data_IF_595624638467
#
_entry.id   IF_595624638467
#
_cell.length_a   1.000
_cell.length_b   1.000
_cell.length_c   1.000
_cell.angle_alpha   90.00
_cell.angle_beta   90.00
_cell.angle_gamma   90.00
#
_symmetry.space_group_name_H-M   'P 1'
#
loop_
_entity.id
_entity.type
_entity.pdbx_description
1 polymer ?
#
# COMPACT_ATOMS: atom_id res chain seq x y z
N UNK A 1 -46.97 -36.64 7.83
CA UNK A 1 -45.94 -35.98 6.86
C UNK A 1 -45.08 -34.95 8.04
N UNK A 2 -44.84 -35.29 8.80
CA UNK A 2 -44.21 -34.53 9.93
C UNK A 2 -42.62 -34.87 10.75
N UNK A 3 -41.71 -36.09 10.05
CA UNK A 3 -40.37 -36.48 10.48
C UNK A 3 -39.90 -35.93 9.42
N UNK A 4 -39.85 -35.55 8.58
CA UNK A 4 -38.71 -35.29 7.59
C UNK A 4 -37.60 -33.96 8.08
N UNK A 5 -38.37 -33.15 8.52
CA UNK A 5 -38.08 -31.75 8.49
C UNK A 5 -36.72 -31.84 9.76
N UNK A 6 -36.85 -32.48 10.79
CA UNK A 6 -35.97 -32.50 11.80
C UNK A 6 -34.71 -32.53 11.87
N UNK A 7 -34.10 -33.91 10.69
CA UNK A 7 -33.15 -34.49 10.63
C UNK A 7 -32.36 -33.61 9.64
N UNK A 8 -32.57 -32.61 8.77
CA UNK A 8 -31.64 -31.94 8.03
C UNK A 8 -31.21 -30.05 8.77
N UNK A 9 -31.77 -29.86 9.83
CA UNK A 9 -31.24 -29.29 11.05
C UNK A 9 -30.20 -29.82 11.91
N UNK A 10 -30.31 -30.80 12.18
CA UNK A 10 -29.04 -31.67 13.06
C UNK A 10 -27.53 -32.14 12.18
N UNK A 11 -28.24 -32.14 11.10
CA UNK A 11 -26.83 -32.71 10.32
C UNK A 11 -26.10 -31.36 9.59
N UNK A 12 -27.02 -30.03 9.91
CA UNK A 12 -26.06 -28.18 9.27
C UNK A 12 -25.89 -27.98 10.79
N UNK A 13 -26.59 -28.52 12.02
CA UNK A 13 -25.69 -27.90 13.11
C UNK A 13 -24.13 -28.41 13.18
N UNK A 14 -23.97 -30.45 13.13
CA UNK A 14 -23.03 -30.80 13.68
C UNK A 14 -21.93 -30.46 12.07
N UNK A 15 -22.21 -30.25 10.81
CA UNK A 15 -21.03 -29.74 10.13
C UNK A 15 -20.51 -28.41 10.31
N UNK A 16 -21.41 -27.16 10.78
CA UNK A 16 -21.14 -26.06 11.55
C UNK A 16 -20.27 -26.03 12.42
N UNK A 17 -20.62 -27.24 13.60
CA UNK A 17 -19.77 -27.52 14.87
C UNK A 17 -18.74 -28.51 14.49
N UNK A 18 -18.33 -28.77 12.97
CA UNK A 18 -17.09 -29.77 12.78
C UNK A 18 -16.24 -28.95 12.17
N UNK A 19 -16.80 -28.02 11.02
CA UNK A 19 -15.83 -26.89 10.36
C UNK A 19 -15.31 -25.82 11.48
N UNK A 20 -16.17 -25.52 12.60
CA UNK A 20 -15.33 -24.69 13.97
C UNK A 20 -14.47 -25.02 14.20
N UNK A 21 -14.52 -26.80 14.54
CA UNK A 21 -13.39 -27.43 15.12
C UNK A 21 -12.19 -27.72 14.61
N UNK A 22 -12.51 -27.31 13.20
CA UNK A 22 -10.96 -28.06 12.27
C UNK A 22 -10.38 -26.01 12.05
N UNK A 23 -11.12 -25.53 12.40
CA UNK A 23 -10.50 -23.84 11.94
C UNK A 23 -9.79 -23.48 13.26
N UNK A 24 -9.89 -24.06 14.65
CA UNK A 24 -9.08 -23.20 15.50
C UNK A 24 -8.14 -24.66 16.18
N UNK A 25 -7.39 -24.76 16.05
CA UNK A 25 -6.13 -25.24 17.10
C UNK A 25 -5.89 -23.62 17.79
N UNK A 26 -6.64 -23.41 18.85
CA UNK A 26 -6.51 -22.06 19.18
C UNK A 26 -5.81 -22.61 20.98
N UNK A 27 -4.38 -22.18 20.89
CA UNK A 27 -3.27 -22.26 21.45
C UNK A 27 -3.76 -20.94 22.73
N UNK A 28 -4.38 -21.47 23.89
CA UNK A 28 -4.16 -20.59 24.96
C UNK A 28 -2.74 -19.91 25.72
N UNK A 29 -2.24 -19.02 25.13
CA UNK A 29 -1.04 -18.83 25.98
C UNK A 29 -0.99 -18.38 27.45
N UNK A 30 -0.36 -19.16 28.24
CA UNK A 30 0.17 -18.89 29.89
C UNK A 30 1.58 -17.68 29.79
N UNK A 31 1.44 -17.35 31.23
CA UNK A 31 2.18 -16.21 31.82
C UNK A 31 3.96 -16.38 31.62
N UNK A 32 4.70 -15.58 30.43
CA UNK A 32 6.13 -16.13 30.19
C UNK A 32 6.53 -17.43 28.99
N UNK A 33 5.18 -17.02 27.89
CA UNK A 33 5.40 -17.60 26.74
C UNK A 33 6.23 -16.54 25.60
N UNK A 34 7.71 -16.96 24.88
CA UNK A 34 8.16 -16.36 23.93
C UNK A 34 7.68 -17.23 22.65
N UNK A 35 6.95 -16.08 22.05
CA UNK A 35 6.54 -16.75 20.70
C UNK A 35 7.25 -16.31 19.96
N UNK A 36 7.83 -17.20 18.65
CA UNK A 36 8.53 -16.87 17.36
C UNK A 36 7.83 -17.21 16.22
N UNK A 37 7.55 -16.22 14.98
CA UNK A 37 6.95 -17.07 14.16
C UNK A 37 8.09 -17.01 12.72
N UNK A 38 8.26 -17.55 12.02
CA UNK A 38 9.09 -17.78 10.67
C UNK A 38 8.28 -17.48 9.98
N UNK A 39 8.21 -18.35 8.58
CA UNK A 39 7.88 -18.13 7.59
C UNK A 39 5.62 -17.67 7.14
N UNK A 40 5.56 -18.06 7.92
CA UNK A 40 3.70 -18.08 8.29
C UNK A 40 3.30 -17.04 9.42
N UNK A 41 2.13 -16.58 9.21
CA UNK A 41 1.85 -15.50 10.31
C UNK A 41 0.80 -16.97 11.02
N UNK A 42 0.59 -16.60 12.46
CA UNK A 42 0.21 -17.05 13.56
C UNK A 42 -0.99 -16.47 14.12
N UNK A 43 -2.19 -17.48 14.18
CA UNK A 43 -3.09 -16.35 15.05
C UNK A 43 -3.34 -17.05 16.52
N UNK A 44 -3.75 -16.36 17.63
CA UNK A 44 -4.03 -17.37 19.24
C UNK A 44 -5.07 -16.45 19.57
N UNK A 45 -5.69 -17.20 20.86
CA UNK A 45 -6.34 -16.57 21.56
C UNK A 45 -6.02 -16.30 22.89
N UNK A 46 -5.88 -15.40 23.47
CA UNK A 46 -5.33 -15.10 24.99
C UNK A 46 -6.43 -15.22 25.99
N UNK A 47 -5.83 -15.92 26.94
CA UNK A 47 -6.86 -15.96 28.67
C UNK A 47 -8.00 -15.41 28.70
N UNK A 48 -7.57 -14.10 28.57
CA UNK A 48 -8.70 -13.28 28.40
C UNK A 48 -9.91 -12.75 27.28
N UNK A 49 -9.59 -13.73 26.09
CA UNK A 49 -10.85 -13.57 24.76
C UNK A 49 -9.85 -13.20 24.01
N UNK A 50 -9.00 -12.00 24.09
CA UNK A 50 -8.08 -11.63 22.98
C UNK A 50 -7.66 -11.97 21.82
N UNK A 51 -7.85 -11.54 20.44
CA UNK A 51 -7.44 -12.52 19.28
C UNK A 51 -5.99 -11.79 19.20
N UNK A 52 -5.12 -12.63 18.76
CA UNK A 52 -3.93 -11.97 18.60
C UNK A 52 -3.24 -12.51 17.26
N UNK A 53 -3.22 -11.61 16.14
CA UNK A 53 -2.93 -12.16 14.76
C UNK A 53 -1.49 -11.85 14.86
N UNK A 54 -0.15 -12.35 14.76
CA UNK A 54 1.39 -12.06 14.37
C UNK A 54 1.88 -12.56 13.77
N UNK A 55 2.18 -11.77 12.71
CA UNK A 55 3.12 -11.94 10.93
C UNK A 55 4.00 -12.56 11.16
N UNK A 56 4.62 -13.39 9.89
CA UNK A 56 5.60 -13.70 9.91
C UNK A 56 6.87 -12.89 10.26
N UNK A 57 7.85 -13.72 10.42
CA UNK A 57 9.18 -13.40 11.26
C UNK A 57 9.14 -12.14 12.24
N UNK A 58 8.28 -12.42 13.29
CA UNK A 58 7.84 -12.13 14.30
C UNK A 58 8.52 -12.43 15.74
N UNK A 59 8.84 -11.63 16.70
CA UNK A 59 9.14 -11.76 18.16
C UNK A 59 8.61 -11.38 19.40
N UNK A 60 8.06 -12.10 19.84
CA UNK A 60 7.19 -11.48 21.24
C UNK A 60 7.10 -12.41 22.76
N UNK A 61 6.98 -12.05 23.72
CA UNK A 61 6.40 -12.42 25.07
C UNK A 61 5.48 -12.40 25.10
N UNK A 62 4.22 -13.14 26.37
CA UNK A 62 3.49 -13.01 26.52
C UNK A 62 3.62 -12.91 28.27
N UNK A 63 2.68 -11.78 29.07
CA UNK A 63 2.84 -12.00 30.48
C UNK A 63 1.51 -11.88 30.82
N UNK A 64 1.23 -12.63 31.76
CA UNK A 64 -0.13 -12.23 32.37
C UNK A 64 0.03 -11.89 33.77
N UNK A 65 -0.43 -10.61 34.44
CA UNK A 65 -0.27 -9.66 35.47
C UNK A 65 -1.92 -9.63 36.12
N UNK A 66 -1.66 -8.79 37.62
CA UNK A 66 -3.00 -9.08 38.20
C UNK A 66 -3.69 -8.20 37.48
N UNK A 67 -3.50 -6.96 36.90
CA UNK A 67 -3.77 -5.87 36.02
C UNK A 67 -4.55 -6.06 34.63
N UNK A 68 -4.31 -6.69 33.83
CA UNK A 68 -4.42 -7.93 32.79
C UNK A 68 -3.44 -8.55 32.02
N UNK A 69 -3.24 -8.55 31.04
CA UNK A 69 -2.35 -9.10 29.50
C UNK A 69 -0.99 -8.34 29.07
N UNK A 70 -0.16 -8.74 29.14
CA UNK A 70 1.09 -7.83 28.80
C UNK A 70 1.44 -8.64 27.80
N UNK A 71 1.54 -7.89 25.98
CA UNK A 71 2.30 -8.52 24.79
C UNK A 71 3.92 -7.55 24.62
N UNK A 72 4.62 -8.55 24.80
CA UNK A 72 5.94 -7.45 24.65
C UNK A 72 6.50 -7.93 23.07
N UNK A 73 6.37 -6.98 22.48
CA UNK A 73 6.42 -6.94 20.72
C UNK A 73 8.00 -6.79 20.98
N UNK A 74 8.62 -7.33 20.66
CA UNK A 74 10.55 -7.48 20.36
C UNK A 74 10.94 -6.70 19.26
N UNK A 75 10.37 -7.59 18.26
CA UNK A 75 10.45 -7.52 16.46
C UNK A 75 9.03 -7.54 15.70
N UNK A 76 8.76 -6.78 14.59
CA UNK A 76 7.78 -7.23 13.94
C UNK A 76 6.60 -7.22 14.35
N UNK A 77 5.28 -7.73 13.64
CA UNK A 77 4.08 -7.01 13.74
C UNK A 77 2.86 -7.79 13.93
N UNK A 78 1.86 -7.34 14.95
CA UNK A 78 0.68 -7.65 15.46
C UNK A 78 -0.38 -6.49 15.30
N UNK A 79 -1.60 -8.30 15.26
CA UNK A 79 -2.87 -7.25 14.91
C UNK A 79 -3.56 -7.40 16.27
N UNK A 80 -4.19 -6.69 16.96
CA UNK A 80 -4.90 -7.43 18.17
C UNK A 80 -6.19 -6.85 17.91
N UNK A 81 -7.13 -7.82 18.46
CA UNK A 81 -8.67 -7.85 18.54
C UNK A 81 -8.60 -7.79 19.96
N UNK A 82 -8.65 -6.77 20.84
CA UNK A 82 -8.84 -6.80 22.19
C UNK A 82 -9.97 -7.13 23.01
N UNK A 83 -10.26 -8.06 23.81
CA UNK A 83 -11.68 -8.53 24.46
C UNK A 83 -11.98 -7.18 25.05
N UNK A 84 -13.57 -6.91 25.53
CA UNK A 84 -13.64 -5.84 26.31
C UNK A 84 -13.69 -6.11 27.48
N UNK A 85 -12.28 -5.48 28.36
CA UNK A 85 -12.10 -5.88 29.37
C UNK A 85 -12.82 -5.35 31.03
N UNK A 86 -12.76 -5.94 31.75
CA UNK A 86 -13.30 -5.90 32.88
C UNK A 86 -12.65 -4.20 33.47
N UNK A 87 -13.18 -3.51 34.37
CA UNK A 87 -12.83 -2.44 35.31
C UNK A 87 -11.87 -2.95 36.00
N UNK A 88 -10.35 -1.95 35.52
CA UNK A 88 -9.28 -1.93 36.54
C UNK A 88 -8.75 -2.93 35.71
N UNK A 89 -9.15 -3.76 34.79
CA UNK A 89 -8.30 -4.49 33.55
C UNK A 89 -7.74 -3.83 32.21
N UNK A 90 -6.78 -4.31 31.95
CA UNK A 90 -5.95 -3.76 30.64
C UNK A 90 -5.32 -4.26 29.75
N UNK A 91 -5.42 -4.83 28.64
CA UNK A 91 -4.45 -5.24 27.64
C UNK A 91 -3.64 -4.13 27.40
N UNK A 92 -2.13 -4.76 27.23
CA UNK A 92 -0.97 -3.54 27.21
C UNK A 92 0.00 -4.87 25.79
N UNK A 93 0.41 -3.57 25.34
CA UNK A 93 1.39 -3.86 24.03
C UNK A 93 2.27 -2.97 24.12
N UNK A 94 3.81 -4.12 24.56
CA UNK A 94 4.77 -3.02 25.02
C UNK A 94 5.81 -3.52 23.85
N UNK A 95 6.37 -2.04 23.39
CA UNK A 95 7.67 -2.22 22.40
C UNK A 95 8.92 -1.68 23.11
N UNK A 96 10.23 -1.40 22.47
CA UNK A 96 10.95 -1.01 23.35
C UNK A 96 11.24 0.62 23.23
N UNK A 97 10.00 1.49 22.60
CA UNK A 97 9.86 3.09 23.10
C UNK A 97 8.47 3.23 23.20
N UNK A 98 7.22 2.30 22.98
CA UNK A 98 6.01 3.20 23.31
C UNK A 98 5.80 2.08 24.58
N UNK A 99 4.62 2.01 25.02
CA UNK A 99 3.20 1.22 25.95
C UNK A 99 1.81 1.54 25.36
N UNK A 100 1.21 0.74 24.78
CA UNK A 100 0.62 0.72 23.90
C UNK A 100 -0.98 0.45 25.75
N UNK A 101 -1.74 1.18 25.97
CA UNK A 101 -2.88 0.47 26.71
C UNK A 101 -4.47 0.78 25.70
N UNK A 102 -5.37 -0.61 26.23
CA UNK A 102 -6.64 -0.43 25.43
C UNK A 102 -7.35 -1.28 26.25
N UNK A 103 -8.92 -1.13 25.97
CA UNK A 103 -10.50 -1.47 26.47
C UNK A 103 -11.02 -1.91 25.75
N UNK A 104 -10.99 -3.22 24.89
CA UNK A 104 -12.04 -3.76 23.81
C UNK A 104 -11.69 -2.67 22.50
N UNK A 105 -10.55 -3.11 21.76
CA UNK A 105 -10.08 -2.30 20.63
C UNK A 105 -9.60 -3.08 19.69
N UNK A 106 -9.75 -2.84 18.39
CA UNK A 106 -8.83 -3.71 17.50
C UNK A 106 -7.66 -2.48 16.64
N UNK A 107 -6.25 -3.15 16.60
CA UNK A 107 -5.23 -1.90 16.68
C UNK A 107 -4.04 -2.75 16.12
N UNK A 108 -3.26 -2.16 15.41
CA UNK A 108 -1.99 -2.78 15.18
C UNK A 108 -0.69 -2.28 15.75
N UNK A 109 0.15 -3.05 15.93
CA UNK A 109 1.42 -2.19 16.42
C UNK A 109 2.59 -3.07 15.87
N UNK A 110 3.54 -2.39 15.22
CA UNK A 110 4.81 -2.64 14.82
C UNK A 110 5.88 -2.25 15.05
N UNK A 111 7.10 -3.28 15.85
CA UNK A 111 8.41 -2.56 16.27
C UNK A 111 9.27 -3.26 15.31
N UNK A 112 10.20 -2.39 15.20
CA UNK A 112 10.97 -2.25 14.48
C UNK A 112 12.47 -1.91 15.20
N UNK A 113 13.68 -1.99 14.50
CA UNK A 113 15.05 -1.65 14.76
C UNK A 113 15.08 -0.12 15.33
N UNK A 114 13.63 0.80 14.16
CA UNK A 114 14.22 1.88 13.96
C UNK A 114 13.38 2.95 15.25
N UNK A 115 12.21 2.14 15.33
CA UNK A 115 10.96 2.04 16.17
C UNK A 115 10.18 1.59 16.25
N UNK A 116 8.65 1.94 16.63
CA UNK A 116 7.86 1.44 16.62
C UNK A 116 6.62 2.01 15.91
N UNK A 117 5.41 1.46 15.42
CA UNK A 117 4.15 1.97 14.95
C UNK A 117 3.39 1.78 15.45
N UNK A 118 2.06 2.75 15.81
CA UNK A 118 0.90 2.12 16.35
C UNK A 118 -0.13 2.39 15.30
N UNK A 119 -1.40 1.61 15.58
CA UNK A 119 -1.99 2.61 14.28
C UNK A 119 -3.58 1.30 14.92
N UNK A 120 -4.88 2.55 14.87
CA UNK A 120 -6.13 1.76 15.48
C UNK A 120 -7.00 1.65 14.60
N UNK A 121 -7.46 0.49 14.67
CA UNK A 121 -8.62 -0.25 13.34
C UNK A 121 -9.81 0.17 13.97
N UNK A 122 -10.32 0.01 15.26
CA UNK A 122 -11.76 0.50 16.19
C UNK A 122 -11.38 0.39 17.16
N UNK A 123 -12.23 1.44 17.94
CA UNK A 123 -12.01 1.70 19.35
C UNK A 123 -11.25 3.01 19.42
N UNK A 124 -10.76 3.31 20.83
CA UNK A 124 -9.69 3.91 21.09
C UNK A 124 -8.37 3.70 21.83
N UNK A 125 -7.28 4.01 21.65
CA UNK A 125 -5.54 3.72 21.94
C UNK A 125 -5.19 4.56 22.62
N UNK A 126 -4.49 4.36 23.77
CA UNK A 126 -3.77 5.63 24.42
C UNK A 126 -2.19 4.62 24.18
N UNK A 127 -1.75 5.68 23.90
CA UNK A 127 -0.26 5.43 23.52
C UNK A 127 1.29 6.10 24.51
N UNK A 128 1.85 5.61 24.97
CA UNK A 128 2.84 6.34 26.34
C UNK A 128 4.06 6.50 25.34
N UNK A 129 4.95 7.02 24.86
CA UNK A 129 6.02 7.35 24.80
C UNK A 129 6.91 8.41 25.68
N UNK A 130 7.62 7.60 26.59
CA UNK A 130 8.47 8.21 27.80
C UNK A 130 7.12 9.23 28.82
N UNK A 131 7.24 10.45 28.68
CA UNK A 131 6.14 11.21 29.73
C UNK A 131 5.22 11.45 28.82
N UNK A 132 4.87 11.03 27.62
CA UNK A 132 4.03 11.86 26.46
C UNK A 132 3.09 11.00 26.28
N UNK A 133 1.77 11.20 26.38
CA UNK A 133 0.23 10.53 25.92
C UNK A 133 -0.32 10.99 25.01
N UNK A 134 -0.10 10.08 24.19
CA UNK A 134 -1.28 10.09 23.27
C UNK A 134 -2.25 9.05 22.58
N UNK A 135 -3.72 9.85 22.59
CA UNK A 135 -4.69 8.62 22.59
C UNK A 135 -5.24 8.92 20.78
N UNK A 136 -5.48 7.64 20.50
CA UNK A 136 -5.24 7.30 19.00
C UNK A 136 -6.82 6.97 18.80
N UNK A 137 -7.55 7.38 17.41
CA UNK A 137 -8.81 7.15 17.08
C UNK A 137 -8.62 6.02 16.05
N UNK A 138 -9.91 5.38 15.73
CA UNK A 138 -9.92 4.46 14.38
C UNK A 138 -9.55 5.61 13.09
N UNK A 139 -8.75 4.95 11.84
CA UNK A 139 -7.72 5.29 11.05
C UNK A 139 -6.52 6.27 11.14
N UNK A 140 -6.37 6.37 12.71
CA UNK A 140 -5.02 7.45 12.98
C UNK A 140 -3.75 6.50 13.38
N UNK A 141 -2.78 7.25 13.00
CA UNK A 141 -1.57 6.26 13.68
C UNK A 141 -0.73 7.24 13.97
N UNK A 142 0.47 6.53 14.61
CA UNK A 142 1.51 7.05 15.04
C UNK A 142 2.82 6.62 15.08
N UNK A 143 4.32 7.17 14.56
CA UNK A 143 5.08 6.74 14.81
C UNK A 143 6.25 7.29 15.68
N UNK A 144 6.78 6.17 16.38
CA UNK A 144 7.51 7.00 17.76
C UNK A 144 8.99 7.52 17.27
N UNK A 145 9.55 7.03 15.97
CA UNK A 145 10.70 7.52 14.59
C UNK A 145 9.98 8.44 14.02
N UNK A 146 10.30 9.69 13.28
CA UNK A 146 9.67 10.57 12.72
C UNK A 146 10.21 10.01 11.01
N UNK A 147 11.42 8.86 11.45
CA UNK A 147 12.19 8.25 10.41
C UNK A 147 11.32 7.08 9.89
N UNK A 148 10.42 6.74 10.64
CA UNK A 148 9.56 5.62 10.32
C UNK A 148 8.36 6.13 8.76
N UNK A 149 8.70 5.27 7.73
CA UNK A 149 8.08 5.52 6.69
C UNK A 149 6.62 5.08 6.73
N UNK A 150 5.64 6.02 6.92
CA UNK A 150 4.12 5.39 7.17
C UNK A 150 3.80 4.96 5.86
N UNK A 151 3.38 3.82 5.68
CA UNK A 151 2.39 2.91 4.92
C UNK A 151 0.76 3.34 5.02
N UNK A 152 0.03 3.23 3.74
CA UNK A 152 -1.51 3.49 4.09
C UNK A 152 -1.44 2.06 5.64
N UNK A 153 -2.77 2.52 6.24
CA UNK A 153 -2.85 1.15 7.66
C UNK A 153 -3.72 0.21 6.89
N UNK A 154 -4.28 0.41 5.65
CA UNK A 154 -4.96 -0.72 4.96
C UNK A 154 -3.75 -1.91 4.46
N UNK A 155 -2.91 -1.18 3.89
CA UNK A 155 -1.63 -1.84 3.08
C UNK A 155 -1.16 -3.09 4.44
N UNK A 156 -1.06 -1.88 5.52
CA UNK A 156 -0.41 -3.08 6.29
C UNK A 156 -0.94 -4.13 7.16
N UNK A 157 -2.69 -4.27 6.70
CA UNK A 157 -3.39 -5.17 6.85
C UNK A 157 -3.19 -6.70 6.02
N UNK A 158 -2.83 -6.31 4.87
CA UNK A 158 -3.29 -7.14 3.64
C UNK A 158 -2.28 -8.46 4.60
N UNK A 159 -1.21 -8.65 5.20
CA UNK A 159 -0.87 -9.83 5.35
C UNK A 159 -1.92 -10.63 6.94
N UNK A 160 -2.96 -9.90 7.33
CA UNK A 160 -3.88 -10.37 8.19
C UNK A 160 -4.65 -11.26 7.40
N UNK A 161 -4.88 -12.58 8.49
CA UNK A 161 -6.12 -13.53 7.65
C UNK A 161 -7.37 -13.17 7.62
N UNK A 162 -7.35 -11.87 8.63
CA UNK A 162 -9.03 -10.91 8.47
C UNK A 162 -8.71 -9.84 8.32
N UNK A 163 -8.41 -9.57 6.78
CA UNK A 163 -7.97 -8.36 6.38
C UNK A 163 -9.30 -7.61 5.64
N UNK A 164 -10.29 -8.56 5.34
CA UNK A 164 -11.41 -7.78 4.68
C UNK A 164 -12.62 -7.17 5.83
N UNK A 165 -12.26 -8.18 7.42
CA UNK A 165 -12.92 -7.63 8.64
C UNK A 165 -12.15 -6.32 8.83
N UNK A 166 -11.20 -6.30 9.26
CA UNK A 166 -10.52 -4.90 9.89
C UNK A 166 -10.41 -3.91 8.90
N UNK A 167 -10.51 -4.06 7.08
CA UNK A 167 -10.88 -3.18 6.56
C UNK A 167 -12.26 -2.85 6.52
N UNK A 168 -13.46 -3.43 6.59
CA UNK A 168 -14.86 -3.35 6.87
C UNK A 168 -15.03 -2.43 7.87
N UNK A 169 -14.09 -2.80 8.66
CA UNK A 169 -14.00 -1.71 10.73
C UNK A 169 -13.64 -0.02 10.15
N UNK A 170 -12.47 -0.43 9.67
CA UNK A 170 -11.93 1.21 9.21
C UNK A 170 -12.92 1.89 8.03
N UNK A 171 -13.89 1.28 7.28
CA UNK A 171 -14.47 2.16 6.46
C UNK A 171 -15.66 2.48 7.37
N UNK A 172 -16.35 1.75 8.33
CA UNK A 172 -17.50 2.15 9.51
C UNK A 172 -16.29 3.20 10.25
N UNK A 173 -15.60 2.98 10.93
CA UNK A 173 -15.08 4.12 11.26
C UNK A 173 -15.19 5.07 10.70
N UNK A 174 -14.83 5.54 9.02
CA UNK A 174 -14.46 6.61 8.48
C UNK A 174 -15.86 7.05 8.26
N UNK A 175 -16.76 6.57 8.70
CA UNK A 175 -18.20 6.77 8.31
C UNK A 175 -18.77 7.46 9.44
N UNK A 176 -18.40 7.24 10.85
CA UNK A 176 -18.96 7.90 12.19
C UNK A 176 -17.87 8.91 12.68
N UNK A 177 -16.54 8.79 12.34
CA UNK A 177 -15.66 9.81 13.25
C UNK A 177 -15.95 11.09 12.77
N UNK A 178 -16.36 12.24 13.28
CA UNK A 178 -15.93 13.76 12.69
C UNK A 178 -14.59 13.77 12.39
N UNK A 179 -14.37 14.82 11.26
CA UNK A 179 -13.26 14.73 10.94
C UNK A 179 -12.26 15.71 12.05
N UNK A 180 -11.18 14.33 12.33
CA UNK A 180 -10.01 14.44 12.32
C UNK A 180 -9.58 16.17 12.88
N UNK A 181 -9.07 16.49 14.10
CA UNK A 181 -8.85 17.52 14.88
C UNK A 181 -7.13 18.33 14.34
N UNK A 182 -6.88 17.03 13.44
CA UNK A 182 -4.87 17.49 13.40
C UNK A 182 -5.60 18.34 12.04
N UNK A 183 -4.28 19.58 11.97
CA UNK A 183 -4.10 20.25 10.62
C UNK A 183 -3.52 19.48 9.44
N UNK A 184 -4.93 18.95 8.54
CA UNK A 184 -4.85 18.76 8.18
C UNK A 184 -3.72 19.50 6.46
N UNK A 185 -3.03 18.33 6.26
CA UNK A 185 -2.13 19.01 5.55
C UNK A 185 -2.40 19.65 3.57
N UNK A 186 -2.32 20.62 3.84
CA UNK A 186 -2.85 21.62 2.36
C UNK A 186 -1.77 22.18 1.75
N UNK A 187 -1.99 22.09 0.53
CA UNK A 187 -0.84 23.45 -0.19
C UNK A 187 -1.69 24.89 -0.03
N UNK A 188 -0.38 25.66 0.06
CA UNK A 188 -0.98 27.38 0.78
C UNK A 188 -1.58 27.91 -0.48
N UNK A 189 -1.26 27.51 -1.61
CA UNK A 189 -2.00 27.54 -3.21
C UNK A 189 -2.24 26.52 -4.14
N UNK A 190 -3.13 25.98 -4.67
CA UNK A 190 -3.80 25.28 -5.08
C UNK A 190 -4.48 25.75 -6.15
N UNK A 191 -4.43 25.34 -7.77
CA UNK A 191 -5.18 25.62 -8.91
C UNK A 191 -5.46 24.25 -9.73
N UNK A 192 -6.46 24.16 -10.07
CA UNK A 192 -7.16 22.55 -10.45
C UNK A 192 -7.94 23.63 -11.69
N UNK A 193 -7.69 23.59 -13.02
CA UNK A 193 -8.26 24.05 -14.37
C UNK A 193 -8.77 22.99 -14.96
N UNK A 194 -9.92 22.86 -15.43
CA UNK A 194 -10.40 22.18 -16.80
C UNK A 194 -9.81 22.39 -18.04
N UNK A 195 -9.50 21.53 -18.37
CA UNK A 195 -8.91 22.02 -19.93
C UNK A 195 -9.62 21.43 -21.06
N UNK A 196 -9.93 22.24 -22.34
CA UNK A 196 -10.36 21.10 -23.16
C UNK A 196 -9.77 20.27 -23.97
N UNK A 197 -9.92 19.72 -24.70
CA UNK A 197 -9.66 17.91 -25.16
C UNK A 197 -8.61 18.73 -26.33
N UNK A 198 -9.19 19.81 -27.19
CA UNK A 198 -8.59 20.62 -28.30
C UNK A 198 -7.25 21.07 -28.04
N UNK A 199 -7.38 21.50 -26.61
CA UNK A 199 -6.12 21.98 -26.58
C UNK A 199 -4.57 21.09 -26.24
N UNK A 200 -5.16 19.93 -25.62
CA UNK A 200 -4.21 18.75 -25.41
C UNK A 200 -3.46 17.71 -27.52
N UNK A 201 -4.45 18.23 -27.77
CA UNK A 201 -4.60 17.54 -29.15
C UNK A 201 -3.82 18.40 -30.22
N UNK A 202 -3.86 19.94 -30.34
CA UNK A 202 -3.51 21.07 -30.56
C UNK A 202 -2.10 21.16 -29.80
N UNK A 203 -1.10 20.23 -28.99
CA UNK A 203 -0.13 20.05 -29.03
C UNK A 203 0.10 21.57 -28.07
N UNK A 204 -0.87 22.35 -27.35
CA UNK A 204 -0.57 23.98 -26.39
C UNK A 204 0.35 23.35 -25.14
N UNK A 205 0.29 21.98 -24.81
CA UNK A 205 1.23 21.77 -23.46
C UNK A 205 2.33 21.06 -23.36
N UNK A 206 2.99 20.52 -24.91
CA UNK A 206 4.15 20.35 -25.52
C UNK A 206 3.61 18.16 -25.56
N UNK A 207 4.89 17.94 -26.39
CA UNK A 207 4.62 16.27 -27.06
C UNK A 207 4.31 15.40 -25.50
N UNK A 208 3.94 15.57 -24.60
CA UNK A 208 3.63 14.74 -23.26
C UNK A 208 3.37 15.62 -22.68
N UNK A 209 1.96 16.02 -22.49
CA UNK A 209 1.02 16.59 -21.41
C UNK A 209 0.34 16.39 -20.08
N UNK A 210 0.23 14.72 -20.68
CA UNK A 210 -0.33 14.24 -19.32
C UNK A 210 0.29 13.52 -18.64
N UNK A 211 0.68 14.47 -17.50
CA UNK A 211 2.11 13.61 -16.03
C UNK A 211 1.82 14.28 -15.40
N UNK A 212 2.06 14.15 -14.04
CA UNK A 212 1.14 14.76 -13.09
C UNK A 212 2.77 14.24 -12.27
N UNK A 213 3.33 15.29 -11.50
CA UNK A 213 4.83 15.23 -10.90
C UNK A 213 4.56 16.19 -9.16
N UNK A 214 4.95 15.65 -8.25
CA UNK A 214 5.37 16.14 -7.16
C UNK A 214 7.01 16.07 -7.05
N UNK A 215 7.37 17.21 -6.32
CA UNK A 215 9.05 17.28 -6.11
C UNK A 215 9.47 18.00 -4.67
N UNK A 216 9.36 16.94 -4.28
CA UNK A 216 9.75 17.44 -2.59
C UNK A 216 11.34 17.39 -2.09
N UNK A 217 12.00 17.82 -1.11
CA UNK A 217 13.10 18.16 -0.81
C UNK A 217 13.95 17.18 -0.56
N UNK A 218 13.40 15.69 -0.52
CA UNK A 218 13.95 14.32 -0.02
C UNK A 218 14.20 13.72 -1.84
N UNK A 219 13.76 14.55 -2.73
CA UNK A 219 14.22 13.49 -4.22
C UNK A 219 15.10 14.47 -4.99
N UNK A 220 16.73 14.00 -5.34
CA UNK A 220 17.77 14.53 -6.01
C UNK A 220 17.20 14.00 -7.49
N UNK A 221 16.86 14.90 -8.24
CA UNK A 221 16.85 14.52 -9.64
C UNK A 221 17.99 14.20 -10.90
N UNK A 222 18.30 13.28 -10.97
CA UNK A 222 19.33 13.13 -12.33
C UNK A 222 18.60 13.36 -13.21
N UNK A 223 19.61 14.59 -13.77
CA UNK A 223 19.41 15.09 -15.03
C UNK A 223 19.89 14.99 -16.37
N UNK A 224 19.96 13.26 -16.22
CA UNK A 224 20.57 12.47 -17.52
C UNK A 224 19.70 12.55 -18.39
N UNK A 225 18.09 12.30 -18.32
CA UNK A 225 17.64 12.02 -19.49
C UNK A 225 16.53 12.70 -19.51
N UNK A 226 16.11 13.78 -19.91
CA UNK A 226 15.37 14.91 -19.72
C UNK A 226 14.78 15.82 -21.46
N UNK A 227 13.68 15.18 -22.14
CA UNK A 227 13.00 16.18 -23.02
C UNK A 227 12.11 17.23 -22.31
N UNK A 228 12.83 18.44 -22.77
CA UNK A 228 12.37 19.52 -21.74
C UNK A 228 11.11 20.17 -21.54
N UNK A 229 9.72 19.29 -21.27
CA UNK A 229 8.57 20.03 -21.68
C UNK A 229 7.93 20.17 -20.33
N UNK A 230 8.36 20.36 -19.05
CA UNK A 230 7.91 20.72 -18.12
C UNK A 230 8.55 21.50 -17.07
N UNK A 231 9.17 22.90 -16.76
CA UNK A 231 9.76 23.54 -15.46
C UNK A 231 10.02 23.20 -14.37
N UNK A 232 10.11 21.98 -13.91
CA UNK A 232 10.07 20.98 -12.69
C UNK A 232 11.06 21.50 -11.60
N UNK A 233 11.48 22.44 -12.07
CA UNK A 233 13.18 22.72 -11.09
C UNK A 233 12.07 23.48 -9.74
N UNK A 234 10.85 23.31 -9.55
CA UNK A 234 10.64 24.21 -8.00
C UNK A 234 10.30 23.22 -7.05
N UNK A 235 10.99 22.85 -5.97
CA UNK A 235 10.92 22.62 -4.87
C UNK A 235 9.58 22.93 -4.26
N UNK A 236 9.18 21.45 -3.48
CA UNK A 236 7.58 21.48 -3.03
C UNK A 236 6.42 22.21 -3.59
N UNK A 237 6.45 21.60 -5.00
CA UNK A 237 5.75 21.90 -5.41
C UNK A 237 4.76 20.55 -6.70
N UNK A 238 3.61 20.69 -6.43
CA UNK A 238 2.64 19.39 -7.42
C UNK A 238 2.18 20.38 -8.93
N UNK A 239 3.01 19.55 -10.03
CA UNK A 239 2.12 20.10 -11.44
C UNK A 239 1.92 19.07 -12.39
N UNK A 240 0.90 19.52 -13.52
CA UNK A 240 0.88 18.56 -14.29
C UNK A 240 -0.13 18.68 -15.27
N UNK A 241 -0.96 17.86 -15.87
CA UNK A 241 -2.34 17.85 -16.61
C UNK A 241 -2.31 15.92 -16.51
N UNK A 242 -3.48 15.98 -16.11
CA UNK A 242 -4.10 14.58 -16.05
C UNK A 242 -5.71 14.63 -16.14
N UNK A 243 -6.36 13.66 -16.50
CA UNK A 243 -8.00 12.73 -16.99
C UNK A 243 -7.84 12.71 -14.73
N UNK A 244 -8.76 13.16 -14.80
CA UNK A 244 -9.59 12.84 -13.28
C UNK A 244 -9.23 11.61 -12.73
N UNK A 245 -9.51 10.63 -13.28
CA UNK A 245 -9.22 9.40 -12.95
C UNK A 245 -7.49 8.88 -12.35
N UNK A 246 -6.30 9.50 -13.94
CA UNK A 246 -5.47 9.74 -13.08
C UNK A 246 -5.26 10.73 -12.01
N UNK A 247 -5.34 12.00 -11.97
CA UNK A 247 -5.63 12.49 -10.59
C UNK A 247 -5.95 11.52 -9.58
N UNK A 248 -7.27 10.82 -10.09
CA UNK A 248 -7.75 10.03 -8.45
C UNK A 248 -6.55 8.87 -7.87
N UNK A 249 -5.82 8.20 -9.44
CA UNK A 249 -5.06 7.15 -9.41
C UNK A 249 -3.77 7.52 -8.71
N UNK A 250 -2.97 8.91 -9.31
CA UNK A 250 -2.35 9.34 -8.72
C UNK A 250 -2.10 9.57 -6.98
N UNK A 251 -3.39 9.69 -6.79
CA UNK A 251 -3.84 10.65 -4.76
C UNK A 251 -3.74 9.48 -4.26
N UNK A 252 -4.37 7.71 -4.49
CA UNK A 252 -4.12 6.92 -4.07
C UNK A 252 -3.22 5.99 -4.65
N UNK A 253 -1.98 6.56 -4.90
CA UNK A 253 -0.73 5.31 -5.11
C UNK A 253 -1.12 3.98 -6.07
N UNK A 254 -1.76 4.77 -6.39
CA UNK A 254 -2.95 3.58 -7.67
C UNK A 254 -2.32 4.32 -9.58
N UNK A 255 -2.57 2.91 -10.17
CA UNK A 255 -2.78 2.88 -11.97
C UNK A 255 -4.02 3.52 -11.87
N UNK A 256 -4.27 4.39 -13.29
CA UNK A 256 -5.48 4.68 -14.09
C UNK A 256 -6.24 3.81 -13.59
N UNK A 257 -5.77 2.58 -14.40
CA UNK A 257 -6.81 1.31 -14.68
C UNK A 257 -7.43 0.39 -13.16
N UNK A 258 -6.94 1.12 -12.60
CA UNK A 258 -7.55 0.34 -10.68
C UNK A 258 -8.58 1.78 -10.46
N UNK A 259 -8.67 2.45 -10.76
CA UNK A 259 -9.88 3.28 -10.80
C UNK A 259 -10.83 3.28 -11.46
N UNK A 260 -12.46 2.67 -10.79
CA UNK A 260 -13.72 2.96 -11.19
C UNK A 260 -14.34 3.22 -10.74
N UNK A 261 -16.16 3.60 -11.14
CA UNK A 261 -17.05 4.70 -10.90
C UNK A 261 -17.30 5.39 -11.97
N UNK A 262 -18.16 6.43 -11.14
CA UNK A 262 -18.87 7.67 -12.34
C UNK A 262 -17.82 8.20 -12.21
N UNK A 263 -16.12 8.13 -12.90
CA UNK A 263 -15.35 9.01 -13.35
C UNK A 263 -15.34 9.57 -14.67
N UNK A 264 -15.72 11.01 -14.81
CA UNK A 264 -15.67 11.54 -16.26
C UNK A 264 -14.13 11.80 -16.97
N UNK A 265 -14.69 11.45 -17.69
CA UNK A 265 -13.28 11.37 -18.76
C UNK A 265 -12.85 13.29 -19.67
N UNK A 266 -12.34 13.45 -18.45
CA UNK A 266 -12.50 15.18 -18.46
C UNK A 266 -10.63 15.49 -18.33
N UNK A 267 -9.68 16.16 -18.65
CA UNK A 267 -8.63 16.54 -18.78
C UNK A 267 -9.05 17.84 -17.72
N UNK A 268 -7.83 17.87 -16.70
CA UNK A 268 -7.18 19.30 -15.56
C UNK A 268 -5.81 19.24 -15.48
N UNK A 269 -5.43 20.60 -15.70
CA UNK A 269 -4.13 20.92 -15.18
C UNK A 269 -4.24 21.49 -14.00
N UNK A 270 -3.27 21.07 -13.15
CA UNK A 270 -2.62 21.40 -11.48
C UNK A 270 -1.75 21.87 -11.79
N UNK A 271 -1.85 22.97 -10.56
CA UNK A 271 -0.29 23.65 -9.90
C UNK A 271 -0.62 23.70 -8.63
N UNK A 272 0.12 23.23 -7.71
CA UNK A 272 0.03 23.03 -6.52
C UNK A 272 1.48 23.42 -5.41
N UNK A 273 1.49 24.36 -4.72
CA UNK A 273 2.42 24.98 -3.76
C UNK A 273 2.16 24.67 -2.51
N UNK A 274 3.37 24.00 -1.38
CA UNK A 274 3.13 24.28 -0.35
C UNK A 274 3.31 25.04 0.59
N UNK A 275 2.98 25.57 1.42
CA UNK A 275 3.17 26.66 2.15
C UNK A 275 5.28 26.67 2.70
N UNK A 276 5.31 25.64 3.01
CA UNK A 276 7.31 26.06 3.70
C UNK A 276 7.67 24.66 2.28
N UNK A 277 7.90 25.59 0.57
CA UNK A 277 8.63 24.50 0.09
C UNK A 277 9.77 23.54 0.01
N UNK A 278 10.53 24.24 1.10
CA UNK A 278 12.07 23.98 1.17
C UNK A 278 12.21 22.93 2.20
N UNK A 279 11.19 22.75 2.92
CA UNK A 279 10.77 21.73 3.60
C UNK A 279 10.49 20.22 3.10
N UNK A 280 9.47 20.50 2.29
CA UNK A 280 7.96 19.55 2.48
C UNK A 280 8.87 18.53 1.76
N UNK A 281 8.36 17.32 2.02
CA UNK A 281 9.03 16.23 1.36
C UNK A 281 8.32 15.60 0.13
N UNK A 282 8.27 15.10 -0.47
CA UNK A 282 7.46 13.80 -1.35
C UNK A 282 6.44 13.27 -0.74
N UNK A 283 6.48 12.63 0.40
CA UNK A 283 5.11 11.81 1.07
C UNK A 283 4.31 12.86 1.99
N UNK A 284 4.76 14.31 2.12
CA UNK A 284 3.67 15.40 2.19
C UNK A 284 2.85 15.99 1.28
N UNK A 285 3.69 16.10 0.43
CA UNK A 285 3.27 16.68 -0.88
C UNK A 285 2.35 15.79 -1.62
N UNK A 286 2.33 14.52 -1.52
CA UNK A 286 1.40 13.17 -2.09
C UNK A 286 0.61 13.66 -1.03
N UNK A 287 0.80 13.35 -0.52
CA UNK A 287 -0.59 13.30 1.04
C UNK A 287 -1.31 14.94 1.25
N UNK A 288 -0.89 15.97 0.85
CA UNK A 288 -1.82 17.28 0.41
C UNK A 288 -2.16 17.41 -1.05
N UNK A 289 -1.78 16.84 -2.36
CA UNK A 289 -2.40 16.45 -3.05
C UNK A 289 -4.18 15.28 -2.93
N UNK A 290 -3.33 14.39 -1.95
CA UNK A 290 -5.02 13.26 -2.03
C UNK A 290 -5.81 14.27 -1.11
N UNK A 291 -5.80 14.81 -0.22
CA UNK A 291 -5.90 16.43 0.39
C UNK A 291 -7.15 16.92 -0.79
N UNK A 292 -5.98 17.27 -1.63
CA UNK A 292 -7.10 18.59 -2.56
C UNK A 292 -7.91 17.73 -3.36
N UNK A 293 -7.38 16.63 -4.17
CA UNK A 293 -8.03 15.93 -4.76
C UNK A 293 -9.62 15.95 -4.19
N UNK A 294 -9.94 15.08 -2.91
CA UNK A 294 -10.79 14.61 -2.01
C UNK A 294 -11.37 15.98 -1.53
N UNK A 295 -10.89 16.90 -1.50
CA UNK A 295 -11.89 18.14 -1.15
C UNK A 295 -12.49 18.83 -2.42
N UNK A 296 -11.23 19.36 -3.75
CA UNK A 296 -12.37 19.62 -4.27
C UNK A 296 -12.80 18.96 -5.75
N UNK A 297 -13.24 17.79 -5.50
CA UNK A 297 -13.99 17.14 -6.30
C UNK A 297 -15.50 16.16 -5.40
N UNK A 298 -15.23 16.42 -3.76
CA UNK A 298 -16.15 15.80 -2.73
C UNK A 298 -16.34 14.53 -2.98
N UNK A 299 -14.95 14.15 -3.29
CA UNK A 299 -14.39 12.74 -3.70
C UNK A 299 -14.96 11.75 -2.40
N UNK A 300 -16.27 11.11 -2.89
CA UNK A 300 -15.60 9.51 -1.54
C UNK A 300 -15.67 8.10 -2.54
N UNK A 301 -15.10 7.56 -1.58
CA UNK A 301 -13.83 6.47 -2.43
C UNK A 301 -14.25 5.04 -1.18
N UNK A 302 -14.23 3.89 -1.80
CA UNK A 302 -13.80 2.59 -1.00
C UNK A 302 -13.07 2.12 -2.49
N UNK A 303 -11.79 1.34 -1.26
CA UNK A 303 -10.95 0.52 -1.91
C UNK A 303 -11.55 -0.86 -1.62
N UNK A 304 -11.85 -1.69 -3.40
CA UNK A 304 -12.43 -3.28 -3.54
C UNK A 304 -10.99 -3.87 -3.95
N UNK A 305 -10.88 -4.75 -3.43
CA UNK A 305 -9.92 -6.11 -3.62
C UNK A 305 -10.89 -6.91 -4.42
N UNK A 306 -10.24 -7.60 -5.85
CA UNK A 306 -10.51 -7.96 -6.66
C UNK A 306 -9.32 -9.23 -7.17
N UNK A 307 -9.92 -10.54 -6.58
CA UNK A 307 -8.99 -11.79 -6.87
C UNK A 307 -8.79 -11.82 -8.58
N UNK A 308 -7.92 -11.55 -8.87
CA UNK A 308 -7.32 -11.51 -10.45
C UNK A 308 -6.21 -12.49 -10.96
N UNK A 309 -6.34 -13.22 -12.28
CA UNK A 309 -5.20 -14.18 -12.34
C UNK A 309 -3.96 -13.83 -13.13
N UNK A 310 -3.10 -13.34 -12.10
CA UNK A 310 -1.58 -12.64 -11.92
C UNK A 310 -0.72 -13.39 -11.17
N UNK A 311 0.38 -12.15 -10.63
CA UNK A 311 1.16 -12.97 -10.15
C UNK A 311 1.66 -12.54 -8.66
N UNK A 312 1.76 -13.49 -7.53
CA UNK A 312 2.55 -12.51 -6.44
C UNK A 312 3.91 -12.28 -6.01
N UNK A 313 4.15 -11.06 -6.48
CA UNK A 313 5.52 -10.97 -5.65
C UNK A 313 5.95 -11.21 -4.67
N UNK A 314 7.33 -11.82 -4.27
CA UNK A 314 7.32 -12.20 -2.65
C UNK A 314 9.24 -12.00 -2.41
N UNK A 315 9.91 -12.51 -1.88
CA UNK A 315 10.87 -12.53 -1.20
C UNK A 315 11.20 -14.25 -1.75
N UNK A 316 12.40 -14.52 -2.67
CA UNK A 316 13.04 -15.37 -2.86
C UNK A 316 13.31 -16.47 -1.52
N UNK A 317 13.76 -17.57 -1.72
CA UNK A 317 14.34 -18.32 -0.48
C UNK A 317 15.82 -18.08 0.18
N UNK A 318 16.47 -17.26 -0.77
CA UNK A 318 18.08 -16.23 -0.37
C UNK A 318 17.77 -14.94 -0.02
N UNK A 319 16.33 -14.61 -0.13
CA UNK A 319 16.19 -13.36 1.01
C UNK A 319 16.77 -12.14 -0.18
N UNK A 320 16.29 -11.07 0.14
CA UNK A 320 16.46 -9.70 -0.64
C UNK A 320 18.05 -9.28 -0.87
N UNK A 321 18.05 -8.76 -1.88
CA UNK A 321 19.81 -8.66 -2.69
C UNK A 321 19.73 -6.97 -2.79
N UNK A 322 18.96 -6.34 -1.78
CA UNK A 322 18.91 -4.73 -2.50
C UNK A 322 19.02 -4.02 -0.77
N UNK A 323 19.04 -2.84 -0.82
CA UNK A 323 18.96 -2.14 0.81
C UNK A 323 18.05 -1.21 0.97
N UNK A 324 17.54 -1.20 2.59
CA UNK A 324 16.28 -0.37 2.33
C UNK A 324 17.20 1.25 2.74
N UNK A 325 16.45 2.34 2.16
CA UNK A 325 16.87 3.70 2.43
C UNK A 325 16.09 4.50 3.12
N UNK A 326 16.57 5.60 3.95
CA UNK A 326 15.67 6.47 4.17
C UNK A 326 15.61 7.90 2.97
N UNK A 327 16.15 7.67 2.02
CA UNK A 327 16.22 8.80 1.67
C UNK A 327 14.81 8.49 0.33
N UNK A 328 14.20 9.26 -0.39
CA UNK A 328 12.53 9.68 -0.90
C UNK A 328 13.11 8.29 -1.96
N UNK A 329 11.49 7.76 -2.86
CA UNK A 329 11.78 7.67 -4.09
C UNK A 329 12.28 8.81 -5.40
N UNK A 330 13.44 7.86 -5.94
CA UNK A 330 13.40 8.38 -7.04
C UNK A 330 13.83 7.37 -8.19
N UNK A 331 12.99 7.30 -9.11
CA UNK A 331 12.80 6.44 -10.50
C UNK A 331 13.75 7.08 -11.73
N UNK A 332 14.22 6.26 -12.03
CA UNK A 332 14.77 6.94 -13.45
C UNK A 332 14.81 5.22 -13.85
N UNK A 333 13.62 4.97 -14.50
CA UNK A 333 13.12 4.23 -15.20
C UNK A 333 13.93 4.54 -17.24
N UNK A 334 14.92 4.03 -17.53
CA UNK A 334 15.36 4.26 -18.74
C UNK A 334 15.43 3.31 -19.90
N UNK A 335 14.92 3.77 -21.15
CA UNK A 335 15.20 2.85 -22.16
C UNK A 335 16.22 3.17 -22.80
N UNK A 336 16.90 2.32 -23.21
CA UNK A 336 18.91 2.73 -24.63
C UNK A 336 19.58 3.52 -23.85
N UNK A 337 20.14 3.93 -22.69
CA UNK A 337 21.30 4.00 -21.76
C UNK A 337 22.38 2.66 -22.38
N UNK A 338 23.48 3.44 -22.26
CA UNK A 338 24.49 2.31 -22.47
C UNK A 338 24.39 1.11 -20.98
N UNK A 339 24.36 0.08 -21.44
CA UNK A 339 24.19 -1.46 -20.36
C UNK A 339 22.49 -1.40 -20.25
N UNK A 340 21.15 -0.91 -21.12
CA UNK A 340 20.00 -0.64 -20.50
C UNK A 340 19.29 -1.25 -22.08
N UNK A 341 19.46 -2.50 -23.02
CA UNK A 341 18.68 -2.63 -24.03
C UNK A 341 17.46 -2.47 -24.08
N UNK A 342 16.87 -2.91 -22.97
CA UNK A 342 15.42 -2.94 -23.23
C UNK A 342 14.69 -2.12 -21.92
N UNK A 343 14.52 -2.75 -20.61
CA UNK A 343 13.98 -1.99 -19.30
C UNK A 343 15.24 -2.27 -18.18
N UNK A 344 15.68 -0.98 -17.57
CA UNK A 344 16.69 -1.19 -16.23
C UNK A 344 16.01 0.31 -15.49
N UNK A 345 15.69 -0.67 -14.47
CA UNK A 345 15.04 -0.16 -13.29
C UNK A 345 16.56 0.38 -12.53
N UNK A 346 16.77 1.63 -12.28
CA UNK A 346 18.07 2.29 -11.61
C UNK A 346 17.74 3.41 -10.62
N UNK A 347 18.14 2.91 -9.17
CA UNK A 347 17.23 3.98 -8.34
C UNK A 347 16.67 3.32 -7.07
N UNK A 348 15.87 3.95 -6.53
CA UNK A 348 15.28 4.35 -5.10
C UNK A 348 13.94 3.90 -5.32
N UNK A 349 12.95 3.12 -4.97
CA UNK A 349 11.64 2.32 -5.28
C UNK A 349 11.00 1.96 -3.87
N UNK A 350 9.63 2.53 -3.90
CA UNK A 350 8.47 1.61 -3.67
C UNK A 350 8.18 -0.14 -4.25
N UNK A 351 8.53 -1.10 -3.65
CA UNK A 351 8.08 -2.48 -4.52
C UNK A 351 6.77 -2.44 -4.75
N UNK A 352 5.82 -2.27 -4.04
CA UNK A 352 4.60 -1.67 -4.85
C UNK A 352 4.17 -1.10 -6.19
N UNK A 353 5.56 0.43 -6.38
CA UNK A 353 5.31 0.78 -7.68
C UNK A 353 6.33 -0.06 -8.56
N UNK A 354 7.24 -0.85 -8.08
CA UNK A 354 8.43 -1.64 -9.20
C UNK A 354 7.47 -2.53 -9.37
N UNK A 355 6.46 -3.15 -8.81
CA UNK A 355 5.66 -4.50 -9.14
C UNK A 355 4.27 -4.29 -10.12
N UNK A 356 3.84 -3.08 -10.03
CA UNK A 356 3.21 -2.28 -10.73
C UNK A 356 3.92 -1.97 -12.40
N UNK A 357 4.74 -1.10 -12.28
CA UNK A 357 5.60 -0.83 -13.05
C UNK A 357 5.93 -2.35 -14.12
N UNK A 358 6.80 -3.38 -13.23
CA UNK A 358 7.08 -4.89 -13.77
C UNK A 358 5.92 -5.30 -14.53
N UNK A 359 4.33 -5.32 -14.30
CA UNK A 359 3.23 -5.94 -14.79
C UNK A 359 2.93 -5.11 -16.44
N UNK A 360 2.94 -3.44 -15.71
CA UNK A 360 2.66 -2.58 -17.22
C UNK A 360 3.73 -2.37 -18.26
N UNK A 361 5.02 -2.99 -17.84
CA UNK A 361 6.32 -2.67 -18.99
C UNK A 361 6.00 -4.42 -19.64
N UNK A 362 5.61 -5.45 -19.09
CA UNK A 362 5.95 -6.82 -19.71
C UNK A 362 4.72 -7.47 -19.95
N UNK A 363 3.51 -6.56 -20.12
CA UNK A 363 2.01 -7.08 -20.98
C UNK A 363 1.57 -8.20 -19.88
N UNK A 364 2.61 -8.47 -18.65
CA UNK A 364 1.77 -9.38 -17.80
C UNK A 364 0.49 -8.98 -17.13
N UNK A 365 0.23 -10.23 -16.71
CA UNK A 365 -1.16 -9.89 -15.67
C UNK A 365 -0.02 -9.29 -14.68
N UNK A 366 -1.78 -8.25 -13.90
CA UNK A 366 -1.23 -8.16 -12.46
C UNK A 366 -0.63 -8.83 -11.60
N UNK A 367 0.73 -7.88 -11.13
CA UNK A 367 1.15 -8.12 -10.29
C UNK A 367 0.92 -7.50 -9.05
N UNK A 368 0.91 -8.43 -7.96
CA UNK A 368 0.58 -8.03 -6.42
C UNK A 368 1.81 -8.17 -5.97
N UNK A 369 2.02 -7.06 -4.90
CA UNK A 369 3.01 -7.08 -3.91
C UNK A 369 2.66 -7.83 -2.79
N UNK A 370 3.01 -8.68 -2.69
CA UNK A 370 3.47 -10.02 -1.35
C UNK A 370 4.61 -10.17 -0.95
N UNK A 371 5.22 -8.73 -0.85
CA UNK A 371 7.07 -9.27 -0.20
C UNK A 371 6.56 -8.75 1.18
N UNK A 372 5.73 -7.96 1.58
CA UNK A 372 6.12 -7.28 3.00
C UNK A 372 7.04 -6.07 3.24
N UNK A 373 7.64 -5.89 1.99
CA UNK A 373 8.61 -5.10 2.15
C UNK A 373 7.84 -3.30 1.93
N UNK A 374 7.78 -2.38 3.25
CA UNK A 374 6.83 -1.29 2.91
C UNK A 374 8.20 0.45 2.95
N UNK A 375 9.42 -0.06 2.81
CA UNK A 375 10.49 1.15 3.26
C UNK A 375 10.54 1.42 1.66
N UNK A 376 11.36 2.45 1.16
CA UNK A 376 11.97 2.74 -0.26
C UNK A 376 13.16 2.16 -0.12
N UNK A 377 13.86 1.16 -1.26
CA UNK A 377 14.96 0.36 -1.28
C UNK A 377 15.74 0.40 -2.51
N UNK A 378 17.23 0.63 -2.75
CA UNK A 378 17.62 1.17 -3.55
C UNK A 378 18.25 -0.17 -4.08
N UNK A 379 17.66 0.18 -5.68
CA UNK A 379 18.38 -1.32 -6.63
C UNK A 379 18.48 -0.73 -8.29
N UNK A 380 19.05 -1.60 -8.42
CA UNK A 380 18.99 -1.73 -10.13
C UNK A 380 18.77 -2.95 -10.59
N UNK A 381 17.78 -2.96 -11.63
CA UNK A 381 16.86 -4.10 -12.31
C UNK A 381 17.15 -4.29 -13.65
N UNK A 382 17.43 -5.23 -14.57
CA UNK A 382 17.65 -4.94 -15.94
C UNK A 382 17.06 -6.46 -16.23
N UNK A 383 15.99 -6.11 -18.05
CA UNK A 383 15.74 -6.77 -18.47
C UNK A 383 16.38 -6.48 -20.28
N UNK A 384 16.94 -7.77 -20.43
CA UNK A 384 17.34 -7.42 -21.71
C UNK A 384 15.99 -8.23 -22.70
N UNK A 385 15.49 -7.96 -24.15
CA UNK A 385 14.39 -8.34 -24.97
C UNK A 385 15.40 -9.47 -25.51
N UNK A 386 15.14 -10.95 -26.12
CA UNK A 386 15.67 -11.47 -27.40
C UNK A 386 14.99 -10.71 -28.61
N UNK A 387 16.03 -10.02 -29.28
CA UNK A 387 15.76 -10.05 -30.63
C UNK A 387 15.54 -11.27 -30.96
N UNK A 388 14.40 -11.78 -31.51
CA UNK A 388 14.42 -12.80 -33.29
C UNK A 388 15.07 -12.40 -34.10
N UNK A 389 16.30 -13.11 -34.36
CA UNK A 389 17.41 -12.44 -35.56
C UNK A 389 16.02 -13.19 -36.65
N UNK A 390 15.20 -12.72 -37.29
CA UNK A 390 14.46 -12.54 -38.09
C UNK A 390 15.37 -11.54 -39.04
N UNK A 391 15.46 -11.27 -40.07
CA UNK A 391 16.22 -10.29 -40.76
C UNK A 391 14.47 -9.92 -41.76
N UNK A 392 14.23 -8.38 -41.04
CA UNK A 392 13.08 -8.00 -41.67
C UNK A 392 12.10 -7.30 -40.43
N UNK A 393 12.34 -7.48 -39.51
CA UNK A 393 11.20 -6.76 -38.46
C UNK A 393 10.82 -5.60 -38.32
N UNK A 394 12.13 -4.77 -39.05
CA UNK A 394 12.54 -3.26 -37.77
C UNK A 394 11.56 -2.44 -38.78
N UNK A 395 10.81 -2.75 -39.90
CA UNK A 395 9.89 -1.60 -40.78
C UNK A 395 8.63 -2.00 -41.21
N UNK A 396 8.19 -3.16 -40.29
CA UNK A 396 6.63 -2.84 -41.07
C UNK A 396 5.58 -2.34 -40.54
N UNK A 397 4.55 -1.77 -40.93
CA UNK A 397 3.89 -1.00 -40.64
C UNK A 397 3.08 -1.07 -39.65
N UNK A 398 2.77 -0.28 -39.01
CA UNK A 398 2.01 -0.49 -37.39
C UNK A 398 0.60 -0.69 -38.02
N UNK A 399 -0.07 -2.21 -38.08
CA UNK A 399 -1.90 -2.05 -38.35
C UNK A 399 -1.36 -3.04 -39.10
N UNK A 400 -1.78 -4.13 -38.59
CA UNK A 400 -3.05 -5.61 -38.49
C UNK A 400 -2.26 -7.03 -37.87
N UNK A 401 -2.08 -6.65 -36.89
CA UNK A 401 -2.50 -7.80 -35.92
C UNK A 401 -4.13 -8.13 -36.05
N UNK A 402 -4.45 -9.36 -36.42
CA UNK A 402 -5.62 -9.94 -36.00
C UNK A 402 -5.99 -10.71 -34.78
N UNK A 403 -7.64 -10.85 -34.29
CA UNK A 403 -7.39 -11.59 -33.11
C UNK A 403 -6.28 -12.62 -32.45
N UNK A 404 -5.28 -12.21 -32.31
CA UNK A 404 -4.74 -13.29 -31.72
C UNK A 404 -3.57 -12.10 -30.72
N UNK A 405 -3.13 -13.00 -29.06
CA UNK A 405 -2.43 -12.42 -28.22
C UNK A 405 -1.14 -11.94 -28.10
N UNK A 406 -1.06 -10.40 -27.82
CA UNK A 406 0.01 -9.87 -28.51
C UNK A 406 2.03 -10.59 -28.05
N UNK A 407 2.56 -10.28 -29.01
CA UNK A 407 3.22 -11.38 -29.28
C UNK A 407 4.08 -11.36 -27.67
N UNK A 408 4.16 -12.48 -26.84
CA UNK A 408 4.93 -12.39 -25.65
C UNK A 408 6.67 -11.80 -25.92
N UNK A 409 6.70 -11.33 -25.35
CA UNK A 409 7.96 -10.15 -24.93
C UNK A 409 8.65 -11.55 -24.73
N UNK A 410 10.23 -11.92 -25.25
CA UNK A 410 10.76 -13.12 -24.74
C UNK A 410 11.78 -12.43 -23.70
N UNK A 411 12.31 -12.31 -22.22
CA UNK A 411 13.69 -12.22 -21.73
C UNK A 411 14.46 -12.62 -21.92
N UNK A 412 15.82 -12.44 -21.81
CA UNK A 412 16.73 -13.35 -21.31
C UNK A 412 17.33 -12.65 -20.36
N UNK A 413 17.89 -13.34 -19.03
CA UNK A 413 17.40 -14.37 -18.61
C UNK A 413 15.41 -14.10 -18.54
N UNK A 414 14.77 -15.33 -18.38
CA UNK A 414 13.29 -15.06 -18.14
C UNK A 414 12.75 -14.21 -17.02
N UNK A 415 12.11 -13.04 -16.71
CA UNK A 415 11.68 -12.63 -15.49
C UNK A 415 11.92 -12.98 -14.24
N UNK A 416 11.27 -14.05 -14.12
CA UNK A 416 11.14 -14.65 -12.95
C UNK A 416 12.58 -14.72 -12.01
N UNK A 417 13.90 -15.36 -13.66
CA UNK A 417 14.83 -15.69 -12.98
C UNK A 417 15.81 -14.64 -13.09
N UNK A 418 15.68 -13.12 -13.39
CA UNK A 418 16.26 -12.00 -13.39
C UNK A 418 16.20 -11.34 -11.60
N UNK A 419 14.87 -11.44 -11.69
CA UNK A 419 14.19 -11.55 -10.83
C UNK A 419 14.85 -11.81 -9.18
N UNK A 420 14.97 -13.32 -9.22
CA UNK A 420 15.72 -13.88 -8.28
C UNK A 420 17.09 -13.44 -8.38
N UNK A 421 17.39 -13.68 -9.47
CA UNK A 421 19.12 -13.49 -9.72
C UNK A 421 19.91 -12.02 -9.03
N UNK A 422 19.34 -11.01 -9.66
CA UNK A 422 19.36 -9.35 -9.54
C UNK A 422 19.13 -9.40 -7.48
N UNK A 423 17.42 -9.46 -7.41
CA UNK A 423 16.87 -8.90 -6.47
C UNK A 423 16.48 -9.46 -5.21
N UNK A 424 16.35 -11.07 -5.61
CA UNK A 424 16.30 -12.01 -4.57
C UNK A 424 14.66 -12.25 -4.40
N UNK A 425 13.98 -11.80 -5.23
CA UNK A 425 12.58 -12.12 -5.34
C UNK A 425 11.66 -12.97 -6.52
N UNK A 426 10.57 -13.32 -6.60
CA UNK A 426 10.10 -14.12 -7.09
C UNK A 426 8.77 -14.14 -7.17
N UNK A 427 8.33 -14.77 -8.53
CA UNK A 427 6.93 -14.70 -9.25
C UNK A 427 6.18 -15.49 -8.73
N UNK A 428 5.30 -15.89 -7.97
CA UNK A 428 4.29 -16.82 -7.88
C UNK A 428 2.92 -16.36 -9.02
N UNK A 429 2.86 -17.30 -9.47
CA UNK A 429 1.75 -17.10 -10.78
C UNK A 429 -0.14 -18.04 -10.09
N UNK A 430 -0.86 -16.75 -9.66
CA UNK A 430 -1.92 -17.79 -9.13
C UNK A 430 -3.02 -16.17 -9.23
N UNK A 431 -4.40 -16.77 -8.53
CA UNK A 431 -5.25 -15.23 -8.18
C UNK A 431 -4.39 -14.55 -7.31
N UNK A 432 -4.78 -13.03 -7.37
CA UNK A 432 -4.07 -12.68 -6.31
C UNK A 432 -5.18 -11.37 -6.34
N UNK A 433 -5.10 -10.83 -4.80
CA UNK A 433 -5.71 -9.71 -4.41
C UNK A 433 -5.18 -8.42 -5.00
N UNK A 434 -6.25 -7.87 -6.12
CA UNK A 434 -5.99 -6.43 -6.94
C UNK A 434 -6.64 -5.07 -6.27
N UNK A 435 -6.10 -4.26 -5.62
CA UNK A 435 -6.91 -2.92 -5.21
C UNK A 435 -7.05 -2.31 -6.41
N UNK A 436 -8.52 -2.21 -6.16
CA UNK A 436 -9.08 -1.13 -7.12
C UNK A 436 -9.57 0.39 -5.84
N UNK A 437 -9.53 1.59 -6.61
CA UNK A 437 -10.38 2.63 -6.10
C UNK A 437 -11.37 2.24 -6.67
N UNK A 438 -12.37 2.19 -6.13
CA UNK A 438 -14.13 2.66 -6.39
C UNK A 438 -14.93 4.10 -6.47
N UNK A 439 -14.94 4.79 -6.80
CA UNK A 439 -15.31 6.14 -6.70
C UNK A 439 -16.94 6.20 -6.64
N UNK A 440 -17.90 6.31 -4.98
CA UNK A 440 -18.56 6.34 -4.80
C UNK A 440 -19.34 7.08 -5.52
N UNK A 441 -19.08 8.69 -5.42
CA UNK A 441 -19.44 9.71 -5.67
C UNK A 441 -18.04 10.68 -5.71
N UNK A 442 -18.76 12.06 -7.05
CA UNK A 442 -18.00 12.84 -7.11
C UNK A 442 -18.70 14.25 -7.15
N UNK A 443 -18.05 15.21 -7.55
CA UNK A 443 -18.44 16.86 -7.60
C UNK A 443 -17.40 17.30 -8.79
N UNK A 444 -17.87 18.10 -9.71
CA UNK A 444 -16.77 18.88 -10.58
C UNK A 444 -16.20 19.79 -9.98
N UNK A 445 -14.87 20.01 -10.04
CA UNK A 445 -14.21 20.98 -9.16
C UNK A 445 -15.18 22.06 -9.70
N UNK A 446 -15.52 23.29 -9.03
CA UNK A 446 -15.40 24.90 -9.13
C UNK A 446 -14.46 25.10 -9.60
N UNK A 447 -14.67 25.82 -11.14
CA UNK A 447 -14.03 26.86 -11.74
C UNK A 447 -13.38 27.90 -11.08
N UNK A 448 -11.90 28.16 -10.70
CA UNK A 448 -11.22 29.29 -10.50
C UNK A 448 -10.71 29.85 -10.81
#
# INVERSE_FOLDING_TARGET
MATAARCSRIVTAIVFSALIALYSQRQTSNTGEIIRTHESARVMTLADGSLVEIRSHSHLSLETVNDGVRIHLIKGDVIVTAAKQAAGRHLYVLTKDAKVSVVGTVFLVRAETEGSRIAVIEGEVRVQQGATITTLLPGQQIATNPKMVAGTLREELLWSPQVETHAALLQQASLSSPPSSLPKLQFEVATLKRIGRGDIEDGKFGPRPLEIRCKGVDETWSSANRTESVNLSVQGRCLGIGFLGQLIGFAFDLPNERVSGPVPYEPYQLDAKAANPGTATLAELKEMFRNLIVDRLKLKTHSEFKEEQGYALRIANGGVKFKETSLGEIATANRGTPGCDFYCWDGRFRIKRFAYGLGSMTGAKPIADLTGLKGVYEFKFTLNRIEDDAPGAANGPRGQNGPGDPPKARFEPPISKALEQQLGLRLDPGKVPIEYIVVDSMERPAEN
#
